data_IF_006718167309
#
_entry.id   IF_006718167309
#
_cell.length_a   1.000
_cell.length_b   1.000
_cell.length_c   1.000
_cell.angle_alpha   90.00
_cell.angle_beta   90.00
_cell.angle_gamma   90.00
#
_symmetry.space_group_name_H-M   'P 1'
#
loop_
_entity.id
_entity.type
_entity.pdbx_description
1 polymer ?
#
# COMPACT_ATOMS: atom_id res chain seq x y z
N UNK A 1 31.41 -15.59 -10.92
CA UNK A 1 31.48 -14.20 -10.67
C UNK A 1 29.99 -13.61 -10.03
N UNK A 2 29.74 -13.70 -8.52
CA UNK A 2 28.84 -12.98 -8.16
C UNK A 2 28.88 -11.17 -8.79
N UNK A 3 27.17 -11.49 -8.88
CA UNK A 3 26.92 -10.13 -9.80
C UNK A 3 25.61 -9.50 -8.73
N UNK A 4 26.05 -8.32 -7.96
CA UNK A 4 25.10 -7.66 -7.10
C UNK A 4 23.96 -7.05 -8.06
N UNK A 5 22.46 -7.39 -8.06
CA UNK A 5 21.55 -6.54 -8.57
C UNK A 5 20.98 -5.84 -7.61
N UNK A 6 21.61 -4.53 -8.10
CA UNK A 6 21.61 -3.32 -7.23
C UNK A 6 20.31 -2.45 -7.40
N UNK A 7 18.83 -2.56 -7.67
CA UNK A 7 17.85 -1.53 -7.70
C UNK A 7 16.58 -1.67 -6.99
N UNK A 8 16.27 -1.42 -5.92
CA UNK A 8 15.60 -1.18 -4.89
C UNK A 8 15.18 0.50 -5.34
N UNK A 9 14.20 0.59 -6.43
CA UNK A 9 13.81 1.57 -7.02
C UNK A 9 13.25 2.39 -6.19
N UNK A 10 13.56 4.10 -5.53
CA UNK A 10 12.84 4.75 -4.45
C UNK A 10 11.46 4.71 -5.20
N UNK A 11 11.81 5.73 -6.44
CA UNK A 11 10.25 6.06 -7.35
C UNK A 11 9.23 4.81 -7.08
N UNK A 12 9.08 4.04 -7.11
CA UNK A 12 8.46 2.57 -6.63
C UNK A 12 7.93 2.68 -4.89
N UNK A 13 8.70 3.31 -4.09
CA UNK A 13 8.55 2.76 -3.08
C UNK A 13 7.37 4.29 -2.64
N UNK A 14 8.00 5.62 -3.39
CA UNK A 14 7.16 6.65 -3.57
C UNK A 14 5.77 6.79 -4.15
N UNK A 15 5.54 6.33 -4.95
CA UNK A 15 4.45 5.80 -5.83
C UNK A 15 3.75 4.52 -4.72
N UNK A 16 4.13 3.60 -4.39
CA UNK A 16 3.24 2.62 -3.34
C UNK A 16 2.51 3.59 -2.04
N UNK A 17 3.79 4.32 -1.92
CA UNK A 17 3.06 5.39 -0.91
C UNK A 17 1.95 6.58 -0.83
N UNK A 18 2.03 6.89 -1.99
CA UNK A 18 1.03 8.15 -2.80
C UNK A 18 -0.28 7.62 -3.54
N UNK A 19 0.06 6.74 -4.47
CA UNK A 19 -1.35 6.29 -5.05
C UNK A 19 -2.20 5.67 -4.50
N UNK A 20 -1.78 4.20 -3.77
CA UNK A 20 -3.12 3.61 -3.28
C UNK A 20 -3.70 4.52 -2.15
N UNK A 21 -3.02 5.20 -1.15
CA UNK A 21 -3.21 6.27 -0.44
C UNK A 21 -4.46 7.01 -0.98
N UNK A 22 -4.11 7.55 -1.96
CA UNK A 22 -5.19 8.57 -2.70
C UNK A 22 -6.34 7.84 -3.67
N UNK A 23 -5.78 6.87 -4.26
CA UNK A 23 -7.06 5.96 -4.83
C UNK A 23 -7.71 5.60 -3.73
N UNK A 24 -7.56 4.99 -2.69
CA UNK A 24 -8.29 4.32 -1.19
C UNK A 24 -9.39 5.31 -0.75
N UNK A 25 -8.72 6.61 -0.85
CA UNK A 25 -9.08 8.07 0.07
C UNK A 25 -10.43 8.35 -1.47
N UNK A 26 -10.17 8.05 -2.42
CA UNK A 26 -11.35 8.91 -3.15
C UNK A 26 -12.46 7.88 -3.36
N UNK A 27 -11.80 6.22 -3.22
CA UNK A 27 -12.95 4.96 -3.45
C UNK A 27 -13.67 5.21 -2.15
N UNK A 28 -13.05 5.31 -0.93
CA UNK A 28 -13.75 5.92 0.31
C UNK A 28 -14.60 6.81 0.86
N UNK A 29 -14.44 7.57 0.12
CA UNK A 29 -14.68 9.45 0.55
C UNK A 29 -16.36 9.45 -0.05
N UNK A 30 -16.81 8.94 -1.32
CA UNK A 30 -18.66 8.42 -1.21
C UNK A 30 -19.18 7.88 -0.27
N UNK A 31 -18.80 7.12 0.42
CA UNK A 31 -19.60 6.34 0.91
C UNK A 31 -19.66 7.23 2.09
N UNK A 32 -18.19 7.88 2.70
CA UNK A 32 -18.37 8.55 4.39
C UNK A 32 -19.42 9.54 4.11
N UNK A 33 -19.43 10.15 3.00
CA UNK A 33 -20.89 11.25 2.98
C UNK A 33 -22.35 10.49 3.02
N UNK A 34 -22.33 9.68 2.87
CA UNK A 34 -23.58 8.63 3.07
C UNK A 34 -23.54 7.95 4.53
N UNK A 35 -22.67 8.37 5.14
CA UNK A 35 -23.02 7.87 6.64
C UNK A 35 -22.77 6.27 6.78
N UNK A 36 -22.27 5.64 5.61
CA UNK A 36 -21.92 4.20 5.74
C UNK A 36 -20.33 4.11 5.77
N UNK A 37 -19.57 4.40 6.83
CA UNK A 37 -18.36 4.68 7.68
C UNK A 37 -17.58 3.14 7.39
N UNK A 38 -18.31 2.31 7.75
CA UNK A 38 -17.61 0.52 7.55
C UNK A 38 -17.60 0.34 6.06
N UNK A 39 -18.47 0.50 5.44
CA UNK A 39 -18.96 0.52 4.03
C UNK A 39 -17.58 1.08 3.14
N UNK A 40 -17.25 2.59 3.60
CA UNK A 40 -16.22 3.13 3.24
C UNK A 40 -14.36 2.08 3.30
N UNK A 41 -14.70 2.14 4.85
CA UNK A 41 -13.55 1.23 5.38
C UNK A 41 -13.37 -0.03 4.58
N UNK A 42 -13.87 -1.03 4.38
CA UNK A 42 -13.95 -1.78 3.35
C UNK A 42 -13.45 -2.18 2.29
N UNK A 43 -13.94 -1.13 1.53
CA UNK A 43 -14.11 -0.85 -0.02
C UNK A 43 -12.29 0.07 0.00
N UNK A 44 -12.06 0.90 0.93
CA UNK A 44 -10.61 1.86 1.06
C UNK A 44 -9.52 0.44 1.41
N UNK A 45 -10.17 -0.46 1.87
CA UNK A 45 -8.94 -1.40 2.64
C UNK A 45 -8.88 -2.56 1.56
N UNK A 46 -9.83 -3.01 0.64
CA UNK A 46 -9.44 -3.78 -0.79
C UNK A 46 -8.59 -2.96 -1.17
N UNK A 47 -8.64 -1.69 -1.80
CA UNK A 47 -8.11 -1.02 -2.80
C UNK A 47 -6.74 -0.98 -2.32
N UNK A 48 -6.38 -0.40 -1.20
CA UNK A 48 -4.61 -0.97 -0.33
C UNK A 48 -4.44 -2.13 -0.74
N UNK A 49 -4.89 -2.98 0.24
CA UNK A 49 -4.52 -4.05 -0.37
C UNK A 49 -4.39 -5.02 -1.15
N UNK A 50 -5.33 -4.87 -2.69
CA UNK A 50 -5.04 -5.51 -4.01
C UNK A 50 -3.72 -4.40 -4.46
N UNK A 51 -3.49 -3.02 -4.21
CA UNK A 51 -2.41 -2.30 -4.39
C UNK A 51 -1.27 -3.04 -3.93
N UNK A 52 -0.71 -3.53 -2.35
CA UNK A 52 0.07 -4.23 -2.12
C UNK A 52 0.69 -5.09 -2.67
N UNK A 53 -1.07 -6.27 -2.59
CA UNK A 53 -0.07 -7.38 -3.73
C UNK A 53 -0.13 -7.03 -4.51
N UNK A 54 -0.21 -6.21 -5.59
CA UNK A 54 -0.24 -5.91 -6.96
C UNK A 54 1.36 -5.43 -7.46
N UNK A 55 1.80 -4.79 -6.07
CA UNK A 55 2.96 -4.09 -6.12
C UNK A 55 4.64 -5.23 -5.80
N UNK A 56 3.59 -6.08 -4.84
CA UNK A 56 4.85 -7.18 -4.81
C UNK A 56 4.74 -8.12 -5.60
N UNK A 57 4.24 -8.66 -6.35
CA UNK A 57 3.79 -9.31 -7.24
C UNK A 57 4.80 -8.80 -8.20
N UNK A 58 4.68 -7.66 -8.80
CA UNK A 58 5.02 -7.13 -9.73
C UNK A 58 6.57 -6.84 -9.64
N UNK A 59 7.12 -6.80 -8.36
CA UNK A 59 8.07 -6.73 -7.73
C UNK A 59 8.91 -7.86 -7.66
N UNK A 60 8.39 -9.61 -7.83
CA UNK A 60 8.31 -10.88 -7.76
C UNK A 60 9.09 -11.13 -9.37
N UNK A 61 8.08 -10.91 -10.14
CA UNK A 61 8.23 -10.69 -11.55
C UNK A 61 9.48 -10.07 -12.27
N UNK A 62 9.66 -9.11 -11.74
CA UNK A 62 10.76 -8.00 -12.00
C UNK A 62 11.97 -9.07 -11.42
N UNK A 63 12.53 -9.46 -10.30
CA UNK A 63 13.17 -10.23 -9.90
C UNK A 63 13.77 -11.52 -10.60
N UNK A 64 12.28 -12.34 -10.46
CA UNK A 64 12.31 -14.15 -11.79
C UNK A 64 13.30 -13.36 -12.92
N UNK A 65 12.70 -12.34 -14.07
CA UNK A 65 13.29 -12.25 -15.04
C UNK A 65 14.86 -12.03 -14.79
N UNK A 66 14.93 -10.99 -13.78
CA UNK A 66 16.88 -10.36 -13.43
C UNK A 66 17.24 -12.21 -12.84
N UNK A 67 16.92 -12.98 -12.16
CA UNK A 67 17.78 -14.02 -12.16
C UNK A 67 17.53 -15.46 -13.30
N UNK A 68 16.35 -15.35 -14.07
CA UNK A 68 16.55 -16.21 -15.36
C UNK A 68 17.50 -15.83 -16.09
N UNK A 69 17.76 -14.44 -16.82
CA UNK A 69 18.85 -14.01 -17.26
C UNK A 69 20.45 -14.40 -16.66
N UNK A 70 20.62 -13.73 -15.60
CA UNK A 70 21.53 -14.03 -14.96
C UNK A 70 22.00 -15.96 -15.11
N UNK A 71 20.78 -16.49 -14.53
CA UNK A 71 21.54 -18.24 -15.16
C UNK A 71 21.84 -18.23 -16.41
N UNK A 72 21.27 -18.26 -17.50
CA UNK A 72 20.93 -17.98 -18.94
C UNK A 72 23.05 -17.59 -18.83
N UNK A 73 23.13 -16.70 -18.65
CA UNK A 73 24.67 -15.98 -18.50
C UNK A 73 25.87 -17.26 -17.71
N UNK A 74 25.20 -18.26 -17.23
CA UNK A 74 26.41 -19.38 -16.76
C UNK A 74 26.73 -18.66 -15.63
N UNK A 75 25.92 -17.52 -14.54
CA UNK A 75 26.20 -17.00 -13.44
C UNK A 75 24.69 -17.44 -12.30
N UNK A 76 25.34 -17.25 -10.96
CA UNK A 76 24.90 -17.47 -9.48
C UNK A 76 24.96 -15.73 -9.23
N UNK A 77 23.33 -15.59 -9.31
CA UNK A 77 23.08 -14.01 -8.86
C UNK A 77 21.95 -13.82 -7.73
N UNK A 78 22.36 -12.93 -6.93
CA UNK A 78 21.59 -12.77 -5.48
C UNK A 78 21.19 -11.63 -5.54
N UNK A 79 19.87 -10.92 -5.72
CA UNK A 79 19.34 -9.51 -5.42
C UNK A 79 19.80 -9.40 -3.98
N UNK A 80 19.87 -7.97 -3.82
CA UNK A 80 20.30 -6.62 -2.71
C UNK A 80 19.50 -5.53 -3.49
N UNK A 81 19.17 -5.68 -1.76
CA UNK A 81 18.54 -5.97 -0.59
C UNK A 81 17.71 -7.56 -1.29
N UNK A 82 17.81 -8.63 -0.41
CA UNK A 82 17.19 -9.87 -0.32
C UNK A 82 15.49 -9.44 -1.09
N UNK A 83 15.00 -10.33 -1.60
CA UNK A 83 13.97 -10.66 -2.12
C UNK A 83 12.70 -10.09 -0.74
N UNK A 84 13.16 -10.76 0.15
CA UNK A 84 12.04 -11.05 1.22
C UNK A 84 12.12 -9.70 1.76
N UNK A 85 13.31 -8.51 2.25
CA UNK A 85 13.32 -7.36 2.55
C UNK A 85 12.31 -6.54 1.58
N UNK A 86 12.54 -6.69 0.07
CA UNK A 86 11.87 -5.98 -0.91
C UNK A 86 10.39 -6.01 -0.73
N UNK A 87 9.50 -7.59 -0.40
CA UNK A 87 8.90 -7.74 -0.44
C UNK A 87 7.75 -7.22 1.04
N UNK A 88 8.46 -7.17 2.37
CA UNK A 88 8.25 -6.51 3.43
C UNK A 88 8.10 -4.85 3.20
N UNK A 89 9.34 -4.21 2.75
CA UNK A 89 9.00 -2.87 2.59
C UNK A 89 7.22 -2.36 2.16
N UNK A 90 6.99 -2.85 0.72
CA UNK A 90 5.81 -2.85 0.26
C UNK A 90 4.95 -3.11 1.32
N UNK A 91 4.72 -4.31 1.81
CA UNK A 91 3.95 -5.04 2.64
C UNK A 91 3.63 -3.98 4.14
N UNK A 92 5.14 -3.38 4.49
CA UNK A 92 4.55 -2.40 5.46
C UNK A 92 3.96 -1.06 4.88
N UNK A 93 4.23 -0.84 3.77
CA UNK A 93 4.00 0.20 3.43
C UNK A 93 2.31 0.55 3.30
N UNK A 94 1.91 -0.74 2.79
CA UNK A 94 0.13 -1.02 2.52
C UNK A 94 0.00 -0.97 4.13
N UNK A 95 0.42 -1.85 4.82
CA UNK A 95 -0.44 -1.78 6.22
C UNK A 95 -0.19 -0.49 6.92
N UNK A 96 0.62 0.50 6.69
CA UNK A 96 0.49 1.64 7.45
C UNK A 96 -0.93 2.56 6.40
N UNK A 97 -0.79 2.96 5.48
CA UNK A 97 -1.87 3.08 4.78
C UNK A 97 -3.11 2.29 5.24
N UNK A 98 -2.90 0.80 5.74
CA UNK A 98 -4.89 0.46 5.78
C UNK A 98 -4.60 1.23 7.22
N UNK A 99 -3.49 1.55 8.32
CA UNK A 99 -4.07 1.92 9.73
C UNK A 99 -4.07 3.38 9.57
N UNK A 100 -3.98 4.68 8.43
CA UNK A 100 -3.92 5.88 8.06
C UNK A 100 -4.92 6.13 7.70
N UNK A 101 -5.87 5.37 6.88
CA UNK A 101 -7.62 5.30 6.20
C UNK A 101 -8.10 5.08 7.58
N UNK A 102 -7.98 3.74 8.08
CA UNK A 102 -8.92 3.99 9.64
C UNK A 102 -8.74 5.09 10.21
N UNK A 103 -7.44 5.09 10.65
CA UNK A 103 -7.37 6.47 11.69
C UNK A 103 -8.46 7.66 10.87
N UNK A 104 -8.14 8.16 9.96
CA UNK A 104 -8.97 8.95 9.18
C UNK A 104 -10.41 8.85 9.38
N UNK A 105 -10.59 7.82 8.81
CA UNK A 105 -12.25 6.97 8.85
C UNK A 105 -12.54 7.62 10.72
N UNK A 106 -11.65 7.56 11.70
CA UNK A 106 -12.29 7.61 13.10
C UNK A 106 -12.65 9.14 13.00
N UNK A 107 -11.74 10.37 12.72
CA UNK A 107 -11.51 11.58 12.78
C UNK A 107 -12.68 12.13 11.96
N UNK A 108 -13.03 11.82 10.51
CA UNK A 108 -13.89 12.03 9.92
C UNK A 108 -15.39 11.63 10.62
N UNK A 109 -15.55 10.93 11.52
CA UNK A 109 -16.70 10.12 12.11
C UNK A 109 -16.77 11.00 13.18
N UNK A 110 -15.80 11.46 14.23
CA UNK A 110 -15.45 12.35 15.49
C UNK A 110 -16.24 13.76 14.73
N UNK A 111 -15.36 14.66 13.70
CA UNK A 111 -15.90 15.39 13.42
C UNK A 111 -17.24 15.81 13.10
N UNK A 112 -18.55 14.85 12.62
CA UNK A 112 -19.39 14.66 12.14
C UNK A 112 -20.43 14.63 13.19
N UNK A 113 -20.07 13.76 14.16
CA UNK A 113 -20.71 13.04 15.29
C UNK A 113 -20.79 14.83 16.33
N UNK A 114 -19.77 15.35 16.60
CA UNK A 114 -19.47 16.85 16.77
C UNK A 114 -20.25 17.67 16.32
N UNK A 115 -20.42 17.75 15.14
CA UNK A 115 -21.68 18.87 14.34
C UNK A 115 -23.13 18.28 14.27
N UNK A 116 -23.18 17.67 14.95
CA UNK A 116 -24.78 16.73 14.53
C UNK A 116 -25.25 16.37 15.89
N UNK A 117 -24.25 16.74 17.22
CA UNK A 117 -24.53 16.81 18.69
C UNK A 117 -25.75 18.15 18.56
N UNK A 118 -26.74 18.20 19.69
CA UNK A 118 -27.64 19.07 19.52
C UNK A 118 -26.55 20.08 21.04
N UNK A 119 -26.63 21.51 20.71
CA UNK A 119 -25.87 22.32 22.13
C UNK A 119 -26.01 21.48 23.33
N UNK A 120 -26.85 20.98 23.85
CA UNK A 120 -27.32 20.71 25.03
C UNK A 120 -26.76 19.08 25.48
N UNK A 121 -26.10 18.59 24.90
CA UNK A 121 -25.43 17.23 25.00
C UNK A 121 -23.70 17.11 24.87
N UNK A 122 -23.13 18.72 24.71
CA UNK A 122 -22.00 18.82 24.44
C UNK A 122 -21.18 18.96 25.56
#
# INVERSE_FOLDING_TARGET
MNVSLDHLSWTWIVLALTVPSLVALLAAWPFWRHTEMIFGNIVGTAVLFASGFGLIWREYVAIDRLVRHCFDSGGFCWPVPSAFTRFAIYGFIALFEVFGLFALSLIVERRRRERDYSPEWR
#
